data_IF_424869439576
#
_entry.id   IF_424869439576
#
_cell.length_a   1.000
_cell.length_b   1.000
_cell.length_c   1.000
_cell.angle_alpha   90.00
_cell.angle_beta   90.00
_cell.angle_gamma   90.00
#
_symmetry.space_group_name_H-M   'P 1'
#
loop_
_entity.id
_entity.type
_entity.pdbx_description
1 polymer ?
#
# COMPACT_ATOMS: atom_id res chain seq x y z
N UNK A 1 -20.07 0.58 -33.59
CA UNK A 1 -18.92 0.22 -32.34
C UNK A 1 -17.70 0.75 -32.06
N UNK A 2 -17.38 1.09 -31.74
CA UNK A 2 -15.85 1.76 -30.98
C UNK A 2 -15.00 0.92 -31.77
N UNK A 3 -14.45 1.34 -32.57
CA UNK A 3 -13.31 -0.07 -33.36
C UNK A 3 -11.93 -0.28 -32.33
N UNK A 4 -11.84 0.75 -31.38
CA UNK A 4 -11.02 1.27 -30.52
C UNK A 4 -10.53 0.22 -29.15
N UNK A 5 -11.97 -0.36 -28.61
CA UNK A 5 -12.76 -1.34 -27.22
C UNK A 5 -11.59 -2.23 -27.17
N UNK A 6 -10.62 -2.38 -26.23
CA UNK A 6 -10.39 -3.86 -26.26
C UNK A 6 -10.46 -4.75 -25.08
N UNK A 7 -11.05 -4.02 -24.10
CA UNK A 7 -11.49 -4.76 -22.90
C UNK A 7 -12.90 -6.11 -23.23
N UNK A 8 -13.10 -7.00 -22.23
CA UNK A 8 -13.47 -8.04 -22.74
C UNK A 8 -15.46 -7.49 -22.30
N UNK A 9 -15.13 -6.37 -21.50
CA UNK A 9 -16.57 -5.70 -21.07
C UNK A 9 -16.97 -5.50 -21.94
N UNK A 10 -18.58 -5.19 -22.04
CA UNK A 10 -19.33 -4.18 -22.56
C UNK A 10 -18.67 -2.56 -22.94
N UNK A 11 -18.67 -1.91 -23.90
CA UNK A 11 -18.36 -0.41 -24.26
C UNK A 11 -19.45 0.18 -23.81
N UNK A 12 -18.63 1.47 -23.00
CA UNK A 12 -19.47 2.52 -22.73
C UNK A 12 -20.02 3.35 -24.11
N UNK A 13 -21.32 3.65 -23.90
CA UNK A 13 -21.62 4.46 -25.20
C UNK A 13 -21.98 5.76 -25.51
N UNK A 14 -21.00 6.16 -23.82
CA UNK A 14 -21.36 7.29 -23.58
C UNK A 14 -19.28 7.99 -23.70
N UNK A 15 -19.21 9.44 -23.94
CA UNK A 15 -18.28 10.12 -23.89
C UNK A 15 -17.57 9.93 -24.78
N UNK A 16 -15.70 9.87 -24.87
CA UNK A 16 -14.65 10.08 -25.55
C UNK A 16 -13.41 9.05 -25.27
N UNK A 17 -13.67 7.81 -26.40
CA UNK A 17 -12.34 6.98 -25.34
C UNK A 17 -10.91 7.41 -25.95
N UNK A 18 -10.14 7.42 -25.16
CA UNK A 18 -8.80 7.74 -25.09
C UNK A 18 -7.97 6.78 -26.56
N UNK A 19 -7.30 7.89 -27.13
CA UNK A 19 -6.21 6.68 -28.00
C UNK A 19 -5.33 5.90 -27.16
N UNK A 20 -5.68 4.06 -27.68
CA UNK A 20 -4.61 3.17 -26.94
C UNK A 20 -5.38 3.03 -25.56
N UNK A 21 -4.26 2.16 -24.44
CA UNK A 21 -4.61 1.97 -23.68
C UNK A 21 -3.49 1.79 -22.21
N UNK A 22 -3.87 2.24 -20.69
CA UNK A 22 -2.78 2.06 -19.97
C UNK A 22 -2.50 0.43 -19.73
N UNK A 23 -1.02 0.20 -19.95
CA UNK A 23 -0.81 -1.51 -19.09
C UNK A 23 -0.86 -0.94 -17.95
N UNK A 24 -1.73 -1.75 -17.01
CA UNK A 24 -1.65 -1.36 -15.55
C UNK A 24 -1.25 -2.71 -14.91
N UNK A 25 0.07 -3.06 -15.53
CA UNK A 25 1.56 -3.98 -14.75
C UNK A 25 0.59 -5.33 -14.45
N UNK A 26 1.71 -6.24 -14.43
CA UNK A 26 1.07 -7.58 -14.47
C UNK A 26 0.90 -8.01 -13.27
N UNK A 27 -0.03 -9.14 -12.72
CA UNK A 27 -0.59 -9.68 -11.52
C UNK A 27 1.05 -10.55 -11.09
N UNK A 28 1.02 -11.59 -11.76
CA UNK A 28 2.26 -12.63 -11.56
C UNK A 28 3.59 -12.82 -12.20
N UNK A 29 3.54 -12.51 -13.57
CA UNK A 29 4.92 -13.07 -13.88
C UNK A 29 5.85 -12.11 -14.76
N UNK A 30 6.31 -11.70 -14.29
CA UNK A 30 7.52 -10.68 -14.55
C UNK A 30 8.22 -12.23 -14.71
N UNK A 31 9.32 -12.39 -15.23
CA UNK A 31 10.72 -12.21 -15.97
C UNK A 31 11.80 -11.60 -15.72
N UNK A 32 12.55 -12.09 -15.18
CA UNK A 32 13.86 -11.23 -15.14
C UNK A 32 14.67 -10.58 -16.91
N UNK A 33 13.71 -11.86 -17.74
CA UNK A 33 14.24 -11.37 -18.78
C UNK A 33 13.22 -10.53 -19.57
N UNK A 34 12.25 -9.48 -18.97
CA UNK A 34 11.52 -8.67 -19.30
C UNK A 34 10.58 -9.25 -20.25
N UNK A 35 10.35 -10.21 -20.03
CA UNK A 35 8.81 -11.07 -21.02
C UNK A 35 7.64 -10.32 -20.16
N UNK A 36 7.18 -9.18 -19.95
CA UNK A 36 6.26 -8.82 -19.19
C UNK A 36 4.71 -9.27 -19.91
N UNK A 37 4.40 -10.46 -18.85
CA UNK A 37 2.73 -10.69 -19.50
C UNK A 37 1.93 -9.17 -18.75
N UNK A 38 1.44 -9.45 -19.89
CA UNK A 38 0.10 -7.97 -19.98
C UNK A 38 -1.27 -8.42 -18.78
N UNK A 39 -1.19 -8.29 -17.86
CA UNK A 39 -2.30 -9.25 -16.83
C UNK A 39 -3.23 -8.12 -16.54
N UNK A 40 -3.24 -6.85 -16.68
CA UNK A 40 -3.88 -5.50 -15.96
C UNK A 40 -4.14 -4.82 -17.30
N UNK A 41 -5.13 -4.14 -17.58
CA UNK A 41 -5.76 -2.71 -18.64
C UNK A 41 -6.13 -1.64 -18.83
N UNK A 42 -6.33 -0.81 -18.71
CA UNK A 42 -7.03 0.10 -18.50
C UNK A 42 -7.56 1.12 -19.74
N UNK A 43 -8.37 1.32 -20.04
CA UNK A 43 -9.17 2.27 -21.04
C UNK A 43 -10.17 3.78 -20.18
N UNK A 44 -9.41 4.73 -20.92
CA UNK A 44 -10.59 6.22 -20.41
C UNK A 44 -11.08 6.37 -21.32
N UNK A 45 -12.33 6.88 -20.93
CA UNK A 45 -13.41 7.84 -21.47
C UNK A 45 -13.49 9.11 -21.01
N UNK A 46 -13.39 10.21 -21.75
CA UNK A 46 -13.59 11.79 -21.18
C UNK A 46 -14.51 12.16 -21.56
N UNK A 47 -15.04 13.38 -21.06
CA UNK A 47 -15.97 13.88 -21.30
C UNK A 47 -17.45 13.36 -20.87
N UNK A 48 -17.38 12.61 -19.51
CA UNK A 48 -18.42 11.38 -18.56
C UNK A 48 -18.54 12.25 -17.19
N UNK A 49 -20.04 12.50 -17.49
CA UNK A 49 -20.66 13.25 -16.23
C UNK A 49 -21.31 11.82 -15.79
N UNK A 50 -21.63 12.11 -14.38
CA UNK A 50 -22.18 11.13 -13.21
C UNK A 50 -23.14 10.36 -13.61
N UNK A 51 -24.06 10.95 -14.84
CA UNK A 51 -25.50 10.33 -15.14
C UNK A 51 -24.76 8.94 -16.24
N UNK A 52 -24.13 9.52 -17.14
CA UNK A 52 -23.36 8.58 -18.03
C UNK A 52 -22.76 7.22 -17.04
N UNK A 53 -22.25 7.74 -16.13
CA UNK A 53 -21.70 6.87 -15.29
C UNK A 53 -22.62 5.33 -14.55
N UNK A 54 -24.30 5.98 -14.44
CA UNK A 54 -24.96 5.91 -13.45
C UNK A 54 -25.80 4.81 -14.47
N UNK A 55 -25.70 5.45 -15.88
CA UNK A 55 -26.63 4.64 -16.74
C UNK A 55 -25.63 3.29 -17.37
N UNK A 56 -24.21 3.57 -17.51
CA UNK A 56 -23.40 2.43 -17.66
C UNK A 56 -23.84 1.18 -16.71
N UNK A 57 -23.57 1.97 -15.51
CA UNK A 57 -23.31 0.54 -14.22
C UNK A 57 -25.08 0.27 -14.45
N UNK A 58 -25.86 0.95 -15.31
CA UNK A 58 -27.53 0.05 -14.96
C UNK A 58 -27.42 -0.94 -16.12
N UNK A 59 -26.80 -0.40 -17.40
CA UNK A 59 -26.57 -1.52 -18.64
C UNK A 59 -25.69 -2.70 -18.07
N UNK A 60 -24.70 -2.46 -17.27
CA UNK A 60 -24.38 -3.67 -17.08
C UNK A 60 -25.28 -4.53 -15.99
N UNK A 61 -25.90 -3.90 -14.99
CA UNK A 61 -26.76 -5.07 -14.61
C UNK A 61 -27.74 -5.81 -15.25
N UNK A 62 -28.32 -4.87 -15.83
CA UNK A 62 -28.96 -5.49 -17.14
C UNK A 62 -29.11 -6.46 -17.81
N UNK A 63 -27.27 -6.66 -18.23
CA UNK A 63 -27.00 -8.02 -18.69
C UNK A 63 -26.33 -8.96 -18.07
N UNK A 64 -27.09 -8.70 -16.55
CA UNK A 64 -27.12 -9.74 -15.69
C UNK A 64 -25.54 -9.84 -14.78
N UNK A 65 -24.45 -8.96 -15.31
CA UNK A 65 -23.24 -8.67 -14.18
C UNK A 65 -23.56 -8.90 -12.64
N UNK A 66 -22.81 -9.34 -12.37
CA UNK A 66 -22.92 -9.34 -10.93
C UNK A 66 -21.88 -8.41 -10.28
N UNK A 67 -21.99 -7.46 -9.96
CA UNK A 67 -21.46 -6.10 -8.45
C UNK A 67 -21.31 -6.72 -7.48
N UNK A 68 -20.10 -6.81 -7.08
CA UNK A 68 -19.57 -6.64 -5.75
C UNK A 68 -19.07 -5.62 -5.01
N UNK A 69 -19.10 -4.52 -5.67
CA UNK A 69 -18.41 -3.10 -5.22
C UNK A 69 -19.81 -2.04 -5.65
N UNK A 70 -20.17 -1.12 -5.06
CA UNK A 70 -20.57 0.11 -5.55
C UNK A 70 -20.70 0.90 -4.58
N UNK A 71 -19.36 2.07 -4.39
CA UNK A 71 -19.78 3.19 -3.47
C UNK A 71 -19.24 4.12 -3.92
N UNK A 72 -19.15 5.52 -3.24
CA UNK A 72 -18.74 7.21 -3.18
C UNK A 72 -17.63 7.05 -2.53
N UNK A 73 -16.65 8.15 -3.21
CA UNK A 73 -15.68 8.75 -2.35
C UNK A 73 -15.65 10.14 -2.85
N UNK A 74 -16.22 11.09 -1.87
CA UNK A 74 -16.45 12.47 -2.05
C UNK A 74 -17.09 12.76 -2.97
N UNK A 75 -16.91 12.91 -4.38
CA UNK A 75 -17.74 13.43 -5.74
C UNK A 75 -17.63 11.96 -6.82
N UNK A 76 -16.67 10.79 -6.01
CA UNK A 76 -16.31 10.05 -7.14
C UNK A 76 -16.79 8.77 -7.09
N UNK A 77 -17.17 8.15 -8.08
CA UNK A 77 -17.90 6.60 -8.05
C UNK A 77 -17.23 5.25 -8.77
N UNK A 78 -17.68 4.20 -7.88
CA UNK A 78 -16.60 3.20 -7.67
C UNK A 78 -17.87 2.04 -8.05
N UNK A 79 -17.57 1.29 -9.08
CA UNK A 79 -18.49 0.19 -9.22
C UNK A 79 -17.42 -1.02 -9.76
N UNK A 80 -17.45 -2.35 -8.91
CA UNK A 80 -16.52 -3.43 -9.23
C UNK A 80 -17.50 -4.86 -9.45
N UNK A 81 -17.42 -5.17 -10.67
CA UNK A 81 -17.76 -6.79 -10.95
C UNK A 81 -17.36 -7.35 -11.67
N UNK A 82 -17.94 -9.01 -11.74
CA UNK A 82 -17.52 -9.79 -12.37
C UNK A 82 -17.83 -10.18 -13.90
N UNK A 83 -17.77 -10.51 -14.86
CA UNK A 83 -17.75 -10.20 -16.33
C UNK A 83 -17.03 -11.38 -17.28
N UNK A 84 -17.48 -12.45 -17.35
CA UNK A 84 -16.80 -13.14 -18.75
C UNK A 84 -15.31 -14.00 -18.00
N UNK A 85 -15.40 -14.02 -17.02
CA UNK A 85 -14.26 -14.79 -16.09
C UNK A 85 -13.26 -13.93 -15.69
N UNK A 86 -13.47 -12.46 -15.34
CA UNK A 86 -11.96 -11.23 -15.29
C UNK A 86 -13.07 -10.39 -14.06
N UNK A 87 -12.13 -9.64 -13.91
CA UNK A 87 -12.68 -8.71 -12.89
C UNK A 87 -12.70 -6.91 -13.68
N UNK A 88 -13.54 -6.37 -13.33
CA UNK A 88 -13.23 -5.03 -14.12
C UNK A 88 -13.47 -4.22 -12.73
N UNK A 89 -13.12 -2.66 -12.70
CA UNK A 89 -13.25 -1.74 -11.85
C UNK A 89 -13.41 -0.16 -12.97
N UNK A 90 -14.67 -0.11 -12.37
CA UNK A 90 -15.27 1.02 -13.15
C UNK A 90 -15.26 2.39 -11.94
N UNK A 91 -14.32 3.51 -13.00
CA UNK A 91 -14.24 4.60 -11.54
C UNK A 91 -14.81 5.80 -12.83
N UNK A 92 -15.70 6.46 -11.65
CA UNK A 92 -15.74 7.79 -12.70
C UNK A 92 -15.39 9.04 -11.47
N UNK A 93 -14.18 9.34 -11.96
CA UNK A 93 -13.61 10.90 -11.43
C UNK A 93 -14.24 12.00 -11.52
N UNK A 94 -14.69 12.62 -11.10
CA UNK A 94 -15.66 13.85 -11.28
C UNK A 94 -15.11 15.33 -11.29
N UNK A 95 -13.78 15.38 -10.60
CA UNK A 95 -13.12 16.75 -11.01
C UNK A 95 -12.42 16.40 -12.41
N UNK A 96 -12.22 15.33 -12.76
CA UNK A 96 -11.30 15.41 -14.13
C UNK A 96 -12.81 15.10 -15.59
N UNK A 97 -13.74 14.51 -15.46
CA UNK A 97 -14.73 14.39 -16.34
C UNK A 97 -14.55 13.35 -17.00
N UNK A 98 -14.02 11.84 -15.87
CA UNK A 98 -13.05 10.68 -16.73
C UNK A 98 -14.05 9.41 -16.18
N UNK A 99 -14.18 8.40 -16.71
CA UNK A 99 -14.35 7.27 -16.74
C UNK A 99 -13.20 6.22 -16.61
N UNK A 100 -12.86 5.57 -15.94
CA UNK A 100 -11.52 4.63 -16.25
C UNK A 100 -12.21 2.90 -15.76
N UNK A 101 -12.13 2.53 -17.06
CA UNK A 101 -12.42 0.92 -17.20
C UNK A 101 -10.77 -0.04 -16.82
N UNK A 102 -10.80 -0.67 -15.56
CA UNK A 102 -9.82 -1.85 -15.34
C UNK A 102 -10.29 -3.24 -15.56
N UNK A 103 -9.76 -3.94 -16.63
CA UNK A 103 -9.80 -5.18 -16.41
C UNK A 103 -8.51 -5.83 -15.82
N UNK A 104 -8.47 -6.76 -15.03
CA UNK A 104 -7.74 -7.51 -14.47
C UNK A 104 -7.86 -9.06 -14.72
N UNK A 105 -6.67 -9.63 -14.67
CA UNK A 105 -6.84 -11.22 -14.96
C UNK A 105 -6.73 -12.18 -13.85
N UNK A 106 -6.62 -11.16 -12.47
CA UNK A 106 -7.04 -11.87 -10.99
C UNK A 106 -8.67 -12.26 -11.38
N UNK A 107 -8.96 -13.03 -10.39
CA UNK A 107 -10.01 -14.06 -10.72
C UNK A 107 -10.78 -13.80 -8.69
N UNK A 108 -10.63 -12.83 -7.97
CA UNK A 108 -10.75 -12.91 -6.81
C UNK A 108 -11.46 -11.30 -6.53
N UNK A 109 -12.61 -11.33 -6.16
CA UNK A 109 -13.92 -10.42 -5.82
C UNK A 109 -13.53 -9.70 -4.66
N UNK A 110 -13.99 -8.56 -4.45
CA UNK A 110 -13.61 -7.27 -3.03
C UNK A 110 -13.89 -8.43 -2.20
N UNK A 111 -14.74 -8.63 -2.54
CA UNK A 111 -15.62 -9.72 -1.15
C UNK A 111 -14.98 -10.91 -0.80
N UNK A 112 -13.81 -11.39 -1.62
CA UNK A 112 -12.99 -12.42 -1.44
C UNK A 112 -11.65 -12.02 -1.19
N UNK A 113 -10.90 -10.42 -0.89
CA UNK A 113 -10.38 -9.81 -0.50
C UNK A 113 -9.90 -9.63 0.93
N UNK A 114 -11.26 -9.46 1.77
CA UNK A 114 -10.75 -9.88 3.17
C UNK A 114 -11.61 -10.76 3.82
N UNK A 115 -12.03 -10.30 5.10
CA UNK A 115 -12.65 -11.40 6.27
C UNK A 115 -13.34 -10.47 6.98
N UNK A 116 -13.85 -10.86 7.71
CA UNK A 116 -14.67 -10.10 9.26
C UNK A 116 -14.71 -11.16 10.19
N UNK A 117 -14.10 -11.36 11.10
CA UNK A 117 -13.51 -11.90 12.50
C UNK A 117 -13.55 -10.96 13.83
N UNK A 118 -14.14 -11.26 14.31
CA UNK A 118 -14.14 -10.59 15.89
C UNK A 118 -13.69 -11.32 16.71
N UNK A 119 -12.41 -11.23 16.76
CA UNK A 119 -10.86 -11.68 17.88
C UNK A 119 -11.70 -11.33 19.50
N UNK A 120 -10.82 -12.03 20.51
CA UNK A 120 -10.86 -11.07 21.41
C UNK A 120 -9.84 -10.44 21.87
N UNK A 121 -8.65 -10.76 21.17
CA UNK A 121 -7.39 -9.82 21.74
C UNK A 121 -7.60 -8.11 21.13
N UNK A 122 -6.64 -7.35 21.51
CA UNK A 122 -6.62 -6.20 21.19
C UNK A 122 -5.67 -6.35 19.79
N UNK A 123 -6.22 -5.27 18.99
CA UNK A 123 -5.35 -4.97 17.53
C UNK A 123 -4.26 -4.06 18.08
N UNK A 124 -3.29 -4.58 17.65
CA UNK A 124 -2.42 -3.13 17.72
C UNK A 124 -1.18 -3.14 16.77
N UNK A 125 -1.03 -1.63 16.25
CA UNK A 125 0.03 -1.53 15.43
C UNK A 125 1.35 -1.63 16.01
N UNK A 126 2.09 -2.34 15.20
CA UNK A 126 3.60 -1.86 15.58
C UNK A 126 4.47 -1.21 14.56
N UNK A 127 5.32 -0.69 14.78
CA UNK A 127 6.28 -0.27 13.90
C UNK A 127 7.20 -0.50 14.00
N UNK A 128 7.58 -1.18 13.22
CA UNK A 128 8.83 -2.30 13.69
C UNK A 128 10.40 -1.82 13.12
N UNK A 129 11.21 -2.02 14.16
CA UNK A 129 12.27 -1.02 14.30
C UNK A 129 12.92 -1.88 13.09
N UNK A 130 13.95 -1.87 12.07
CA UNK A 130 14.43 -2.68 11.48
C UNK A 130 16.10 -2.30 11.59
N UNK A 131 16.92 -3.25 11.49
CA UNK A 131 18.36 -3.33 11.96
C UNK A 131 19.22 -2.20 10.98
N UNK A 132 19.76 -2.15 11.45
CA UNK A 132 20.75 -0.79 10.61
C UNK A 132 22.63 -1.43 11.17
N UNK A 133 23.01 -1.49 10.46
CA UNK A 133 24.76 -1.85 10.44
C UNK A 133 25.98 -0.82 10.78
N UNK A 134 25.82 -0.34 11.92
CA UNK A 134 27.16 0.70 11.51
C UNK A 134 28.23 0.28 11.12
N UNK A 135 28.78 -1.29 11.52
CA UNK A 135 30.59 -1.68 10.71
C UNK A 135 30.29 -1.54 9.26
N UNK A 136 28.88 -1.70 8.98
CA UNK A 136 28.97 -1.82 7.27
C UNK A 136 29.53 -0.44 6.26
N UNK A 137 29.78 0.50 7.53
CA UNK A 137 30.12 1.91 6.78
C UNK A 137 29.14 2.79 6.23
N UNK A 138 28.03 2.15 6.17
CA UNK A 138 27.12 3.05 4.95
C UNK A 138 27.01 3.98 5.86
N UNK A 139 27.37 5.43 5.90
CA UNK A 139 27.08 6.38 6.03
C UNK A 139 25.84 6.85 5.19
N UNK A 140 25.25 6.29 4.53
CA UNK A 140 24.64 6.69 3.15
C UNK A 140 22.98 6.20 4.09
N UNK A 141 22.14 7.33 3.62
CA UNK A 141 21.13 7.65 3.52
C UNK A 141 20.14 6.14 3.68
N UNK A 142 20.82 5.44 2.68
CA UNK A 142 20.20 4.26 1.71
C UNK A 142 19.69 3.10 3.47
N UNK A 143 20.02 3.29 4.11
CA UNK A 143 20.43 1.96 5.76
C UNK A 143 18.89 2.08 6.15
N UNK A 144 18.89 3.76 6.08
CA UNK A 144 17.74 4.14 7.13
C UNK A 144 16.24 4.01 6.45
N UNK A 145 16.55 3.38 4.78
CA UNK A 145 15.40 3.63 4.20
C UNK A 145 13.90 3.06 4.25
N UNK A 146 14.34 1.36 4.88
CA UNK A 146 13.33 0.56 4.60
C UNK A 146 11.98 0.78 5.68
N UNK A 147 11.08 0.17 5.80
CA UNK A 147 10.23 0.42 6.51
C UNK A 147 8.89 -0.89 6.86
N UNK A 148 9.04 -1.59 7.74
CA UNK A 148 7.94 -2.42 8.29
C UNK A 148 6.90 -2.02 9.10
N UNK A 149 5.81 -2.16 8.77
CA UNK A 149 4.47 -2.41 9.97
C UNK A 149 3.75 -3.81 10.08
N UNK A 150 3.99 -3.60 11.11
CA UNK A 150 3.05 -5.21 11.78
C UNK A 150 1.80 -4.91 12.58
N UNK A 151 0.62 -5.10 12.00
CA UNK A 151 -0.68 -5.29 12.61
C UNK A 151 -0.91 -6.55 12.87
N UNK A 152 -0.94 -6.74 14.72
CA UNK A 152 -1.80 -7.96 14.89
C UNK A 152 -3.06 -7.53 15.03
N UNK A 153 -4.26 -8.63 14.54
CA UNK A 153 -5.94 -8.31 14.37
C UNK A 153 -5.75 -8.90 15.64
N UNK A 154 -7.39 -8.56 15.95
CA UNK A 154 -8.11 -9.20 17.07
C UNK A 154 -8.18 -10.69 17.30
N UNK A 155 -8.11 -11.45 15.81
CA UNK A 155 -8.40 -12.45 15.56
C UNK A 155 -6.65 -13.33 15.59
N UNK A 156 -5.86 -12.67 16.17
CA UNK A 156 -4.66 -13.33 16.56
C UNK A 156 -3.59 -13.52 15.34
N UNK A 157 -4.22 -12.95 13.94
CA UNK A 157 -3.21 -13.05 13.14
C UNK A 157 -2.47 -11.76 12.14
N UNK A 158 -1.95 -11.62 11.70
CA UNK A 158 -0.84 -10.45 11.57
C UNK A 158 -1.67 -9.80 10.19
N UNK A 159 -1.49 -8.78 9.89
CA UNK A 159 -1.03 -8.02 8.64
C UNK A 159 0.20 -7.62 8.49
N UNK A 160 0.91 -7.42 7.52
CA UNK A 160 2.29 -6.54 7.46
C UNK A 160 2.31 -5.95 6.51
N UNK A 161 2.82 -4.59 6.22
CA UNK A 161 3.20 -3.54 5.23
C UNK A 161 4.88 -3.60 5.32
N UNK A 162 5.16 -3.61 4.03
CA UNK A 162 6.91 -3.91 3.33
C UNK A 162 7.51 -4.44 4.59
N UNK A 163 8.63 -5.01 4.16
CA UNK A 163 9.38 -5.56 4.80
C UNK A 163 10.97 -4.89 4.63
N UNK A 164 11.33 -3.95 4.81
CA UNK A 164 12.67 -3.35 5.03
C UNK A 164 13.68 -3.63 3.45
N UNK A 165 14.81 -3.15 3.19
CA UNK A 165 15.72 -3.42 2.55
C UNK A 165 16.87 -4.65 3.17
N UNK A 166 17.28 -5.14 2.22
CA UNK A 166 18.25 -6.64 2.11
C UNK A 166 19.20 -6.16 2.70
N UNK A 167 20.06 -5.26 2.84
CA UNK A 167 21.12 -4.71 4.36
C UNK A 167 20.60 -4.98 5.55
N UNK A 168 19.27 -4.66 6.06
CA UNK A 168 18.92 -4.29 7.22
C UNK A 168 18.53 -5.87 7.74
N UNK A 169 18.58 -7.16 6.89
CA UNK A 169 18.38 -7.77 7.45
C UNK A 169 19.71 -9.44 7.05
N UNK A 170 20.24 -9.22 8.20
CA UNK A 170 21.40 -10.03 9.34
C UNK A 170 20.71 -11.28 9.83
N UNK A 171 21.29 -12.42 9.69
CA UNK A 171 21.29 -13.36 10.88
C UNK A 171 20.18 -13.07 11.86
N UNK A 172 21.19 -12.10 12.83
CA UNK A 172 20.25 -11.56 14.34
C UNK A 172 19.15 -10.60 13.87
N UNK A 173 18.78 -9.86 12.50
CA UNK A 173 17.72 -8.92 12.80
C UNK A 173 16.75 -10.24 12.05
N UNK A 174 16.78 -10.89 11.58
CA UNK A 174 15.99 -11.87 11.00
C UNK A 174 15.59 -12.47 11.95
N UNK A 175 16.16 -13.33 13.00
CA UNK A 175 15.54 -14.20 14.52
C UNK A 175 15.25 -13.04 15.12
N UNK A 176 15.53 -12.09 15.00
CA UNK A 176 14.71 -11.09 16.12
C UNK A 176 13.53 -10.63 15.69
N UNK A 177 13.01 -10.61 14.39
CA UNK A 177 11.26 -10.43 14.02
C UNK A 177 11.49 -12.02 13.94
N UNK A 178 11.43 -13.08 13.66
CA UNK A 178 10.35 -14.27 13.73
C UNK A 178 10.13 -14.13 15.48
N UNK A 179 11.36 -14.39 16.46
CA UNK A 179 10.86 -14.22 17.85
C UNK A 179 9.83 -13.22 18.59
N UNK A 180 10.09 -11.82 17.82
CA UNK A 180 9.17 -10.91 17.88
C UNK A 180 7.59 -11.40 17.68
N UNK A 181 7.88 -11.73 16.53
CA UNK A 181 6.23 -12.51 15.67
C UNK A 181 5.18 -13.50 16.38
N UNK A 182 6.44 -14.53 17.11
CA UNK A 182 5.86 -15.29 17.99
C UNK A 182 5.57 -15.14 19.15
N UNK A 183 6.19 -13.99 19.92
CA UNK A 183 6.16 -12.97 21.08
C UNK A 183 4.40 -12.26 21.19
N UNK A 184 4.09 -11.42 20.02
CA UNK A 184 3.00 -10.95 19.74
C UNK A 184 1.68 -11.43 19.11
N UNK A 185 1.93 -12.41 19.13
CA UNK A 185 0.84 -13.27 18.39
C UNK A 185 0.69 -14.49 19.84
N UNK A 186 1.47 -14.50 20.69
CA UNK A 186 1.29 -15.75 21.23
C UNK A 186 1.79 -17.10 21.09
N UNK A 187 2.27 -17.07 19.99
CA UNK A 187 2.57 -18.72 19.23
C UNK A 187 3.24 -19.36 19.58
N UNK A 188 3.61 -20.41 20.08
CA UNK A 188 5.13 -21.05 19.97
C UNK A 188 5.99 -21.70 19.34
N UNK A 189 7.50 -21.99 19.47
CA UNK A 189 8.27 -21.80 18.70
C UNK A 189 7.99 -22.79 17.62
N UNK A 190 7.45 -23.44 17.43
CA UNK A 190 6.77 -24.68 16.70
C UNK A 190 5.85 -24.71 16.24
N UNK A 191 4.83 -23.27 16.36
CA UNK A 191 3.78 -22.66 16.22
C UNK A 191 3.46 -22.26 14.45
N UNK A 192 2.74 -22.02 13.69
CA UNK A 192 2.38 -21.57 12.57
C UNK A 192 1.60 -20.31 12.97
N UNK A 193 2.55 -18.88 12.53
CA UNK A 193 2.24 -18.18 12.29
C UNK A 193 1.49 -17.25 10.59
N UNK A 194 0.22 -16.94 11.81
CA UNK A 194 -0.79 -16.84 10.32
C UNK A 194 -0.46 -14.58 9.65
N UNK A 195 -0.02 -14.81 8.36
CA UNK A 195 -0.27 -14.09 7.92
C UNK A 195 -1.49 -13.28 6.76
N UNK A 196 -2.65 -12.45 7.79
CA UNK A 196 -4.01 -12.48 6.94
C UNK A 196 -3.47 -11.69 5.68
N UNK A 197 -2.72 -11.38 5.95
CA UNK A 197 -2.15 -10.40 4.49
C UNK A 197 -0.80 -9.88 3.98
N UNK A 198 -0.54 -9.47 3.57
CA UNK A 198 1.06 -8.87 3.70
C UNK A 198 1.00 -7.71 2.00
N UNK A 199 1.22 -6.63 2.71
CA UNK A 199 0.46 -5.35 1.46
C UNK A 199 1.87 -4.59 1.26
N UNK A 200 2.01 -4.15 0.17
CA UNK A 200 3.67 -3.74 -0.52
C UNK A 200 3.00 -2.72 -1.21
N UNK A 201 3.44 -1.69 -0.88
CA UNK A 201 3.32 0.07 -1.12
C UNK A 201 3.32 0.56 -2.86
N UNK A 202 5.04 -0.13 -2.68
CA UNK A 202 5.71 0.14 -4.17
C UNK A 202 6.94 -1.05 -4.69
N UNK A 203 6.88 -1.06 -5.60
CA UNK A 203 8.12 -1.62 -6.11
C UNK A 203 9.62 -1.98 -6.04
N UNK A 204 9.97 -0.91 -5.02
CA UNK A 204 11.65 -0.88 -4.36
C UNK A 204 11.91 -1.87 -3.59
N UNK A 205 13.15 -2.26 -3.31
CA UNK A 205 13.99 -3.10 -2.63
C UNK A 205 13.54 -2.55 -1.78
N UNK A 206 13.78 -1.38 -0.66
CA UNK A 206 14.06 -1.05 0.46
C UNK A 206 12.54 -1.52 1.39
N UNK A 207 11.62 -1.88 0.53
CA UNK A 207 10.01 -2.25 0.72
C UNK A 207 9.54 -3.87 0.66
N UNK A 208 10.61 -4.61 -0.52
CA UNK A 208 10.41 -5.79 -0.73
C UNK A 208 11.29 -6.88 -0.36
N UNK A 209 12.06 -6.76 0.59
CA UNK A 209 13.67 -7.51 0.26
C UNK A 209 13.29 -8.45 1.48
N UNK A 210 13.31 -7.94 2.81
CA UNK A 210 13.02 -8.43 3.82
C UNK A 210 11.96 -10.08 3.63
N UNK A 211 10.78 -9.93 3.02
CA UNK A 211 9.64 -10.60 2.66
C UNK A 211 10.42 -11.73 2.19
N UNK A 212 11.00 -11.48 1.03
CA UNK A 212 11.81 -13.28 0.19
C UNK A 212 12.22 -13.94 1.33
N UNK A 213 13.41 -13.32 2.42
CA UNK A 213 14.13 -13.85 3.24
C UNK A 213 13.16 -14.69 4.26
N UNK A 214 12.32 -13.39 4.80
CA UNK A 214 11.94 -14.09 5.59
C UNK A 214 10.90 -15.55 5.51
N UNK A 215 9.86 -15.14 3.83
CA UNK A 215 9.46 -16.62 3.44
C UNK A 215 10.43 -17.78 3.23
N UNK A 216 11.69 -17.77 2.64
CA UNK A 216 12.63 -18.53 2.61
C UNK A 216 12.91 -19.70 3.35
N UNK A 217 13.22 -18.78 4.78
CA UNK A 217 13.83 -19.18 6.28
C UNK A 217 12.59 -19.66 6.24
N UNK A 218 11.49 -19.52 6.90
CA UNK A 218 10.25 -19.99 7.86
C UNK A 218 8.83 -20.24 7.02
N UNK A 219 9.05 -20.85 5.66
CA UNK A 219 7.77 -21.05 4.94
C UNK A 219 7.06 -22.15 5.68
N UNK A 220 7.65 -23.11 6.00
CA UNK A 220 7.19 -24.23 6.88
C UNK A 220 6.39 -23.57 8.28
N UNK A 221 6.61 -22.39 8.79
CA UNK A 221 5.62 -21.94 9.94
C UNK A 221 5.33 -20.73 9.83
N UNK A 222 4.62 -20.75 8.60
CA UNK A 222 3.55 -19.13 8.22
C UNK A 222 3.05 -19.88 7.18
N UNK A 223 1.88 -19.40 7.42
CA UNK A 223 0.12 -19.04 6.55
C UNK A 223 0.04 -18.00 5.84
N UNK A 224 0.40 -17.50 4.98
CA UNK A 224 0.26 -16.83 4.10
C UNK A 224 -1.03 -16.98 3.60
N UNK A 225 -2.26 -15.96 3.96
CA UNK A 225 -3.20 -15.97 3.36
C UNK A 225 -3.24 -15.06 1.78
N UNK A 226 -2.81 -13.86 1.73
CA UNK A 226 -2.88 -12.63 0.95
C UNK A 226 -1.79 -11.91 0.59
N UNK A 227 -1.34 -11.59 -0.84
CA UNK A 227 -0.86 -10.73 -0.89
C UNK A 227 -0.84 -9.24 -1.67
N UNK A 228 -1.41 -8.35 -1.02
CA UNK A 228 -1.82 -7.02 -1.49
C UNK A 228 -1.02 -6.26 -2.39
N UNK A 229 -1.12 -5.70 -3.28
CA UNK A 229 0.07 -4.69 -4.15
C UNK A 229 -0.70 -4.12 -5.63
N UNK A 230 -0.42 -3.51 -5.79
CA UNK A 230 -0.46 -2.87 -7.17
C UNK A 230 0.76 -2.23 -7.60
N UNK A 231 1.37 -2.96 -8.91
CA UNK A 231 2.94 -2.26 -9.23
C UNK A 231 2.72 -2.03 -10.41
N UNK A 232 3.23 -0.65 -11.16
CA UNK A 232 3.25 -0.28 -12.76
C UNK A 232 3.70 -1.20 -13.79
N UNK A 233 3.40 -1.27 -14.99
CA UNK A 233 4.74 -2.37 -15.87
C UNK A 233 5.43 -1.32 -16.04
N UNK A 234 6.71 -1.80 -15.80
CA UNK A 234 8.04 -1.77 -16.00
C UNK A 234 8.32 -0.87 -16.67
N UNK A 235 8.11 -1.27 -17.82
CA UNK A 235 8.15 -0.04 -18.84
C UNK A 235 8.00 1.32 -18.74
N UNK A 236 7.35 2.06 -17.48
CA UNK A 236 6.63 3.23 -17.47
C UNK A 236 7.88 3.73 -16.62
N UNK A 237 8.70 3.23 -15.96
CA UNK A 237 9.74 4.40 -15.17
C UNK A 237 10.88 2.98 -15.08
N UNK A 238 11.99 4.30 -14.59
CA UNK A 238 12.93 3.44 -14.24
C UNK A 238 13.33 2.92 -12.48
N UNK A 239 14.01 2.41 -11.66
CA UNK A 239 14.40 1.71 -10.78
C UNK A 239 13.21 0.65 -10.01
N UNK A 240 12.55 0.13 -11.09
CA UNK A 240 11.89 -1.10 -10.70
C UNK A 240 12.49 -2.74 -9.70
N UNK A 241 12.63 -2.80 -8.70
CA UNK A 241 13.86 -3.74 -8.17
C UNK A 241 13.66 -4.78 -8.76
N UNK A 242 14.43 -5.84 -8.92
CA UNK A 242 14.85 -6.73 -9.76
C UNK A 242 13.92 -8.15 -8.10
N UNK A 243 14.17 -7.75 -6.61
CA UNK A 243 13.67 -8.23 -5.34
C UNK A 243 12.08 -8.23 -5.78
N UNK A 244 11.64 -7.88 -5.94
CA UNK A 244 9.97 -8.06 -6.50
C UNK A 244 9.86 -9.11 -7.57
N UNK A 245 10.52 -9.82 -8.12
CA UNK A 245 10.77 -10.76 -8.72
C UNK A 245 10.85 -12.11 -8.12
N UNK A 246 11.77 -11.98 -6.99
CA UNK A 246 12.34 -12.99 -5.71
C UNK A 246 10.91 -13.14 -5.07
N UNK A 247 10.23 -11.74 -4.69
CA UNK A 247 9.14 -11.91 -3.42
C UNK A 247 8.07 -12.64 -4.45
N UNK A 248 8.04 -12.21 -5.54
CA UNK A 248 6.61 -13.16 -6.05
C UNK A 248 7.37 -14.14 -6.30
N UNK A 249 8.48 -14.68 -6.99
CA UNK A 249 8.97 -16.08 -6.68
C UNK A 249 8.75 -17.20 -5.74
N UNK A 250 9.06 -16.53 -5.03
CA UNK A 250 8.83 -17.05 -3.16
C UNK A 250 7.81 -17.50 -2.87
N UNK A 251 6.28 -16.44 -3.13
CA UNK A 251 5.26 -16.56 -2.83
C UNK A 251 4.54 -17.55 -3.40
N UNK A 252 5.01 -17.75 -4.98
CA UNK A 252 4.67 -18.77 -5.94
C UNK A 252 4.71 -19.92 -5.58
N UNK A 253 6.28 -19.59 -4.90
CA UNK A 253 6.90 -21.74 -4.39
C UNK A 253 6.26 -21.86 -3.39
N UNK A 254 6.39 -21.38 -2.93
CA UNK A 254 5.83 -21.73 -0.92
C UNK A 254 4.43 -21.53 -0.32
N UNK A 255 3.28 -20.71 -1.24
CA UNK A 255 2.26 -20.10 -1.00
C UNK A 255 1.52 -20.27 -2.09
N UNK A 256 1.39 -21.45 -3.11
CA UNK A 256 0.23 -21.71 -4.09
C UNK A 256 -1.12 -21.31 -3.88
N UNK A 257 -1.37 -21.20 -2.43
CA UNK A 257 -2.73 -20.93 -2.60
C UNK A 257 -2.89 -19.70 -1.49
N UNK A 258 -2.14 -18.91 -1.56
CA UNK A 258 -2.14 -17.54 -1.14
C UNK A 258 -2.99 -16.58 -2.54
N UNK A 259 -3.61 -15.56 -2.22
CA UNK A 259 -4.21 -14.95 -2.93
C UNK A 259 -3.44 -13.57 -3.56
N UNK A 260 -2.91 -13.36 -4.83
CA UNK A 260 -2.53 -12.29 -4.85
C UNK A 260 -3.41 -11.29 -5.50
N UNK A 261 -4.00 -9.92 -4.72
CA UNK A 261 -4.63 -9.38 -4.76
C UNK A 261 -4.23 -7.69 -5.35
N UNK A 262 -5.01 -7.22 -6.41
CA UNK A 262 -4.43 -5.96 -6.84
C UNK A 262 -5.18 -4.72 -6.39
N UNK A 263 -4.31 -4.05 -5.98
CA UNK A 263 -5.56 -3.07 -5.16
C UNK A 263 -5.81 -1.86 -6.52
N UNK A 264 -7.15 -1.07 -6.07
CA UNK A 264 -7.76 -0.35 -7.05
C UNK A 264 -8.05 1.04 -6.05
N UNK A 265 -8.49 1.93 -6.45
CA UNK A 265 -8.60 3.44 -5.90
C UNK A 265 -10.02 3.01 -6.12
N UNK A 266 -10.53 3.26 -4.27
CA UNK A 266 -11.85 3.23 -4.44
C UNK A 266 -12.45 1.82 -3.22
N UNK A 267 -11.70 0.46 -4.34
CA UNK A 267 -11.86 -0.33 -3.14
C UNK A 267 -11.69 -0.32 -1.08
N UNK A 268 -12.96 -1.06 -0.47
CA UNK A 268 -12.81 -0.89 0.76
C UNK A 268 -13.36 -2.45 1.05
N UNK A 269 -12.27 -2.90 2.19
CA UNK A 269 -12.38 -4.22 2.45
C UNK A 269 -12.19 -4.41 4.18
N UNK A 270 -12.04 -5.90 4.68
CA UNK A 270 -11.90 -5.85 6.03
C UNK A 270 -10.77 -7.20 5.93
N UNK A 271 -10.03 -6.43 6.89
CA UNK A 271 -9.33 -7.73 7.27
C UNK A 271 -9.49 -7.95 9.38
N UNK A 272 -10.05 -9.02 9.60
CA UNK A 272 -10.96 -9.05 10.67
C UNK A 272 -11.64 -7.93 11.14
N UNK A 273 -11.10 -7.56 12.00
CA UNK A 273 -11.59 -5.93 12.63
C UNK A 273 -10.71 -4.35 12.10
N UNK A 274 -9.93 -4.82 11.14
CA UNK A 274 -9.85 -3.85 10.46
C UNK A 274 -10.23 -3.65 9.42
N UNK A 275 -10.37 -2.41 8.80
CA UNK A 275 -11.03 -1.90 7.85
C UNK A 275 -10.12 -0.93 6.45
N UNK A 276 -10.13 -1.40 5.52
CA UNK A 276 -9.07 -1.14 4.29
C UNK A 276 -9.76 0.05 3.37
N UNK A 277 -9.35 0.79 3.21
CA UNK A 277 -9.88 1.83 2.27
C UNK A 277 -8.13 2.10 0.91
N UNK A 278 -8.89 1.89 -0.06
CA UNK A 278 -7.59 2.23 -1.34
C UNK A 278 -7.88 3.46 -1.54
N UNK A 279 -6.80 4.88 -1.16
CA UNK A 279 -7.27 6.17 -1.75
C UNK A 279 -6.67 6.38 -2.95
N UNK A 280 -5.77 5.66 -3.12
CA UNK A 280 -4.88 5.75 -4.39
C UNK A 280 -4.15 4.87 -4.68
N UNK A 281 -4.00 4.74 -6.25
CA UNK A 281 -3.05 3.66 -6.76
C UNK A 281 -2.38 4.42 -8.51
N UNK A 282 -1.21 4.19 -8.54
CA UNK A 282 -0.69 3.99 -9.95
C UNK A 282 -1.81 4.71 -11.22
N UNK A 283 -2.40 3.90 -11.02
CA UNK A 283 -3.67 3.92 -12.37
C UNK A 283 -4.02 5.65 -12.35
N UNK A 284 -4.09 6.11 -11.16
CA UNK A 284 -4.60 7.98 -10.63
C UNK A 284 -3.63 8.63 -11.38
N UNK A 285 -2.46 7.66 -11.80
CA UNK A 285 -1.71 9.23 -11.96
C UNK A 285 -1.68 9.02 -14.04
N UNK A 286 -2.46 7.75 -14.32
CA UNK A 286 -2.75 8.25 -15.79
C UNK A 286 -4.02 9.33 -16.47
N UNK A 287 -3.42 10.44 -17.60
CA UNK A 287 -3.85 10.89 -17.85
C UNK A 287 -4.35 11.08 -19.16
N UNK A 288 -5.27 11.46 -19.86
CA UNK A 288 -5.29 11.18 -21.16
C UNK A 288 -4.33 12.23 -21.91
N UNK A 289 -3.43 12.91 -21.43
CA UNK A 289 -2.28 13.21 -22.24
C UNK A 289 -0.71 12.06 -22.09
N UNK A 290 -1.01 11.66 -21.29
CA UNK A 290 0.00 10.75 -20.33
C UNK A 290 -0.44 9.03 -20.89
N UNK A 291 -1.33 8.67 -21.23
CA UNK A 291 -1.98 7.63 -21.81
C UNK A 291 -1.17 6.81 -22.48
N UNK A 292 -0.45 5.61 -22.68
CA UNK A 292 0.29 4.77 -23.31
C UNK A 292 1.85 5.73 -23.60
N UNK A 293 2.35 6.64 -22.26
CA UNK A 293 3.15 7.68 -22.64
C UNK A 293 3.44 7.61 -21.31
N UNK A 294 3.35 6.93 -20.04
CA UNK A 294 3.39 7.46 -18.84
C UNK A 294 4.74 7.16 -18.34
N UNK A 295 5.31 8.30 -18.26
CA UNK A 295 6.61 8.20 -17.64
C UNK A 295 6.62 8.72 -16.27
N UNK A 296 6.24 7.51 -15.38
CA UNK A 296 6.67 7.97 -14.10
C UNK A 296 7.93 8.61 -13.52
N UNK A 297 8.08 9.61 -12.89
CA UNK A 297 9.58 9.91 -12.76
C UNK A 297 10.28 8.96 -12.08
N UNK A 298 9.88 8.02 -11.08
CA UNK A 298 10.54 7.75 -10.44
C UNK A 298 8.71 6.51 -9.46
N UNK A 299 9.27 4.52 -9.60
CA UNK A 299 8.81 4.11 -8.46
C UNK A 299 8.06 4.65 -7.25
N UNK A 300 8.67 5.60 -6.95
CA UNK A 300 7.80 6.33 -5.25
C UNK A 300 6.84 6.64 -5.72
N UNK A 301 6.18 7.75 -7.07
CA UNK A 301 4.82 8.41 -7.64
C UNK A 301 3.59 6.89 -7.42
N UNK A 302 4.72 5.55 -7.41
CA UNK A 302 3.13 4.35 -7.62
C UNK A 302 2.94 3.94 -6.10
N UNK A 303 3.79 4.61 -5.27
CA UNK A 303 3.14 3.71 -3.71
C UNK A 303 1.68 3.90 -3.74
N UNK A 304 0.90 3.06 -3.40
CA UNK A 304 -0.66 2.84 -3.05
C UNK A 304 -0.31 3.43 -1.82
N UNK A 305 -1.57 4.33 -1.65
CA UNK A 305 -2.29 4.60 -0.50
C UNK A 305 -2.96 4.30 0.24
N UNK A 306 -3.30 3.73 1.26
CA UNK A 306 -4.10 3.41 2.00
C UNK A 306 -4.39 4.31 3.58
N UNK A 307 -6.14 4.01 3.94
CA UNK A 307 -6.73 4.58 5.37
C UNK A 307 -7.01 3.32 5.69
N UNK A 308 -6.52 3.51 7.19
CA UNK A 308 -6.78 1.54 7.53
C UNK A 308 -7.42 2.27 8.96
N UNK A 309 -8.64 1.90 9.13
CA UNK A 309 -9.41 1.78 10.08
C UNK A 309 -9.34 1.02 11.45
N UNK A 310 -9.22 0.96 12.77
CA UNK A 310 -9.01 0.28 13.63
C UNK A 310 -9.72 0.72 15.53
N UNK A 311 -10.60 0.13 15.54
CA UNK A 311 -11.56 0.70 16.56
C UNK A 311 -12.48 2.20 16.48
N UNK A 312 -12.59 2.23 15.38
CA UNK A 312 -12.64 3.80 14.96
C UNK A 312 -11.43 4.96 14.57
N UNK A 313 -10.34 4.36 15.07
CA UNK A 313 -9.84 5.62 14.96
C UNK A 313 -8.39 5.31 13.27
N UNK A 314 -8.43 6.13 12.84
CA UNK A 314 -7.77 5.94 11.63
C UNK A 314 -6.33 5.98 11.24
N UNK A 315 -5.56 5.55 10.58
CA UNK A 315 -3.87 5.71 10.34
C UNK A 315 -4.21 5.70 8.85
N UNK A 316 -3.52 7.19 8.29
CA UNK A 316 -2.87 7.01 6.82
C UNK A 316 -1.64 6.47 6.54
N UNK A 317 -1.19 5.58 5.60
CA UNK A 317 -0.56 4.87 4.71
C UNK A 317 0.13 5.21 3.49
N UNK A 318 1.16 6.57 3.52
CA UNK A 318 1.31 6.90 2.61
C UNK A 318 2.49 5.88 1.42
N UNK A 319 3.31 5.21 1.85
CA UNK A 319 4.31 4.65 1.39
C UNK A 319 5.55 5.47 0.85
N UNK A 320 5.81 5.62 0.29
CA UNK A 320 6.85 6.73 -0.53
C UNK A 320 6.04 7.75 -1.32
N UNK A 321 5.39 8.00 -1.42
CA UNK A 321 4.65 8.81 -1.74
C UNK A 321 5.56 10.35 -1.81
N UNK A 322 5.66 10.91 -3.13
CA UNK A 322 6.27 12.06 -3.67
C UNK A 322 5.82 12.90 -3.80
N UNK A 323 6.21 13.74 -3.93
CA UNK A 323 5.76 15.90 -4.15
C UNK A 323 4.94 15.56 -5.92
N UNK A 324 5.33 14.76 -7.22
CA UNK A 324 4.12 14.63 -8.18
C UNK A 324 3.43 13.96 -7.68
N UNK A 325 2.98 12.72 -6.96
CA UNK A 325 1.61 12.72 -6.73
C UNK A 325 0.92 13.34 -5.47
N UNK A 326 1.70 13.98 -4.98
CA UNK A 326 0.85 15.39 -3.62
C UNK A 326 0.17 16.08 -4.74
N UNK A 327 1.11 16.55 -6.10
CA UNK A 327 0.66 17.88 -6.74
C UNK A 327 -0.51 17.56 -7.97
N UNK A 328 -0.76 15.87 -8.21
CA UNK A 328 -1.98 15.18 -8.86
C UNK A 328 -3.01 15.58 -8.04
N UNK A 329 -3.07 15.14 -6.87
CA UNK A 329 -3.95 14.56 -5.63
C UNK A 329 -4.46 15.69 -5.01
N UNK A 330 -3.69 17.10 -5.15
CA UNK A 330 -3.95 18.34 -4.75
C UNK A 330 -4.75 19.13 -5.95
N UNK A 331 -4.66 18.34 -7.17
CA UNK A 331 -5.52 18.99 -8.29
C UNK A 331 -6.66 18.24 -8.38
N UNK A 332 -7.46 16.76 -7.96
CA UNK A 332 -8.23 16.21 -8.43
C UNK A 332 -8.52 15.67 -7.31
N UNK A 333 -8.47 15.20 -6.04
CA UNK A 333 -8.66 14.82 -4.76
C UNK A 333 -9.64 15.77 -3.93
N UNK A 334 -10.80 15.33 -3.62
CA UNK A 334 -11.46 15.81 -2.47
C UNK A 334 -10.16 15.83 -0.70
N UNK A 335 -10.37 16.84 -0.83
CA UNK A 335 -9.48 16.80 0.54
C UNK A 335 -9.98 16.21 2.01
N UNK A 336 -11.21 15.70 2.36
CA UNK A 336 -11.77 15.46 3.19
C UNK A 336 -11.67 14.06 3.30
N UNK A 337 -11.25 13.52 2.31
CA UNK A 337 -11.17 11.80 2.44
C UNK A 337 -9.83 11.72 3.19
N UNK A 338 -8.74 12.70 2.92
CA UNK A 338 -7.16 12.67 4.00
C UNK A 338 -7.36 12.39 5.50
N UNK A 339 -8.17 13.22 5.92
CA UNK A 339 -8.13 13.76 7.10
C UNK A 339 -8.24 12.20 8.04
N UNK A 340 -6.79 11.95 9.21
CA UNK A 340 -6.90 10.81 9.96
C UNK A 340 -5.84 11.58 11.40
N UNK A 341 -6.14 10.17 12.04
CA UNK A 341 -5.43 10.17 13.53
C UNK A 341 -4.32 9.64 13.79
N UNK A 342 -3.64 9.20 12.73
CA UNK A 342 -2.38 9.06 12.54
C UNK A 342 -1.76 9.05 11.21
N UNK A 343 -0.46 8.96 10.95
CA UNK A 343 -0.04 9.39 9.43
C UNK A 343 1.56 8.84 9.65
N UNK A 344 1.71 7.75 8.80
CA UNK A 344 2.77 7.44 8.22
C UNK A 344 3.66 8.43 7.40
N UNK A 345 5.02 8.78 7.93
CA UNK A 345 5.35 9.93 6.90
C UNK A 345 6.28 9.15 5.93
N UNK A 346 5.85 9.93 4.51
CA UNK A 346 5.98 9.32 3.56
C UNK A 346 7.70 9.58 3.02
N UNK A 347 8.07 8.75 2.50
CA UNK A 347 9.88 8.49 1.66
C UNK A 347 10.51 8.56 3.24
N UNK A 348 10.53 8.13 4.08
CA UNK A 348 11.29 8.25 5.33
C UNK A 348 11.46 9.65 5.49
N UNK A 349 11.08 10.39 5.21
CA UNK A 349 11.51 11.89 5.64
C UNK A 349 11.79 12.72 4.44
N UNK A 350 11.67 12.04 3.23
CA UNK A 350 12.78 12.65 2.09
C UNK A 350 12.02 13.37 1.13
N UNK A 351 10.73 13.59 1.44
CA UNK A 351 10.07 14.49 0.39
C UNK A 351 9.31 15.37 1.22
N UNK A 352 9.08 16.45 0.48
CA UNK A 352 8.42 17.71 1.11
C UNK A 352 6.58 17.51 0.63
N UNK A 353 5.42 17.50 1.60
CA UNK A 353 4.60 16.99 1.20
C UNK A 353 3.02 17.55 2.31
N UNK A 354 3.78 19.08 1.70
CA UNK A 354 3.01 20.12 2.59
C UNK A 354 1.68 20.15 2.80
N UNK A 355 0.86 20.02 1.59
CA UNK A 355 -0.50 19.97 1.57
C UNK A 355 -0.95 18.86 1.59
N UNK A 356 -0.81 17.83 1.57
CA UNK A 356 -1.14 16.31 2.05
C UNK A 356 -0.87 16.43 3.88
N UNK A 357 0.06 16.74 4.15
CA UNK A 357 -0.14 16.74 5.82
C UNK A 357 -1.13 17.75 6.53
N UNK A 358 -0.94 19.22 5.82
CA UNK A 358 -2.21 19.90 6.06
C UNK A 358 -3.60 18.70 6.10
N UNK A 359 -4.21 18.42 4.68
CA UNK A 359 -5.02 17.67 4.47
C UNK A 359 -5.25 16.52 5.55
N UNK A 360 -4.74 15.56 5.92
CA UNK A 360 -4.45 14.67 7.09
C UNK A 360 -4.45 15.33 8.58
N UNK A 361 -3.50 16.39 8.51
CA UNK A 361 -3.79 16.85 9.97
C UNK A 361 -3.87 15.82 11.42
N UNK A 362 -2.43 14.79 10.91
CA UNK A 362 -2.92 13.86 12.15
C UNK A 362 -2.27 14.18 13.41
N UNK A 363 -2.95 14.22 14.58
CA UNK A 363 -1.75 14.66 15.96
C UNK A 363 -0.88 13.68 16.10
N UNK A 364 -0.93 12.10 15.55
CA UNK A 364 0.31 11.27 15.72
C UNK A 364 0.98 11.10 14.36
N UNK A 365 2.58 10.97 14.40
CA UNK A 365 2.71 10.84 13.65
C UNK A 365 4.45 9.28 13.61
N UNK A 366 3.79 8.27 12.67
CA UNK A 366 4.98 7.73 12.68
C UNK A 366 6.48 7.69 12.15
N UNK A 367 7.62 7.96 11.94
CA UNK A 367 8.27 7.85 10.87
C UNK A 367 9.25 6.93 10.76
N UNK A 368 9.30 5.83 9.64
CA UNK A 368 10.33 5.13 9.02
C UNK A 368 11.68 5.42 8.87
N UNK A 369 12.07 6.25 9.80
CA UNK A 369 13.50 6.53 9.81
C UNK A 369 14.38 6.60 11.40
N UNK A 370 15.48 6.91 11.67
CA UNK A 370 15.49 6.71 12.82
C UNK A 370 15.66 8.37 13.14
N UNK A 371 15.40 8.71 14.63
CA UNK A 371 15.56 10.69 15.13
C UNK A 371 16.90 10.98 14.33
N UNK A 372 18.07 10.63 14.43
CA UNK A 372 19.20 11.77 13.65
C UNK A 372 18.58 11.15 11.84
N UNK A 373 18.46 10.52 11.51
CA UNK A 373 18.15 10.93 9.74
C UNK A 373 17.09 11.26 9.94
N UNK A 374 15.96 11.66 10.05
CA UNK A 374 14.98 12.71 10.57
C UNK A 374 15.40 13.95 10.74
N UNK A 375 16.41 14.44 11.47
CA UNK A 375 16.43 15.50 12.00
C UNK A 375 17.69 16.10 10.92
N UNK A 376 18.40 15.09 10.48
CA UNK A 376 19.74 15.68 9.00
C UNK A 376 18.63 17.10 8.54
N UNK A 377 20.20 18.45 8.41
CA UNK A 377 19.84 19.50 7.74
C UNK A 377 18.68 19.38 6.35
N UNK A 378 18.68 18.64 5.82
CA UNK A 378 18.14 18.01 4.52
C UNK A 378 16.48 17.27 4.83
N UNK A 379 16.02 17.46 6.07
CA UNK A 379 14.84 16.58 6.01
C UNK A 379 14.14 17.19 7.68
N UNK A 380 14.72 17.75 8.08
CA UNK A 380 13.99 18.62 9.33
C UNK A 380 13.13 19.59 8.66
N UNK A 381 13.24 20.32 7.53
CA UNK A 381 12.16 20.89 6.92
C UNK A 381 10.79 20.25 6.57
N UNK A 382 10.86 18.86 6.05
CA UNK A 382 10.30 17.89 5.64
C UNK A 382 9.41 17.30 6.83
N UNK A 383 9.94 17.02 7.59
CA UNK A 383 9.40 16.78 9.11
C UNK A 383 8.34 17.63 10.03
N UNK A 384 9.10 19.03 9.77
CA UNK A 384 8.35 20.05 10.45
C UNK A 384 6.79 19.99 9.16
N UNK A 385 6.87 19.84 8.26
CA UNK A 385 5.29 19.94 7.50
C UNK A 385 4.51 18.89 8.34
N UNK A 386 4.72 17.65 8.90
CA UNK A 386 3.63 16.91 9.32
C UNK A 386 3.69 17.45 11.24
N UNK A 387 5.21 17.77 11.76
CA UNK A 387 4.98 17.97 13.16
C UNK A 387 4.13 19.46 13.77
N UNK A 388 3.68 20.24 12.67
CA UNK A 388 2.36 21.33 13.10
C UNK A 388 1.87 20.80 13.90
N UNK A 389 1.16 19.79 13.25
CA UNK A 389 -0.25 19.02 13.98
C UNK A 389 -0.11 17.97 15.04
N UNK A 390 1.47 17.44 15.21
CA UNK A 390 1.56 16.71 16.26
C UNK A 390 0.54 17.16 17.77
N UNK A 391 0.22 16.35 18.49
CA UNK A 391 -0.50 16.39 19.71
C UNK A 391 0.74 15.90 20.80
N UNK A 392 1.12 16.28 22.29
CA UNK A 392 1.95 15.98 23.24
C UNK A 392 2.35 15.26 22.74
N UNK A 393 3.70 15.74 21.78
CA UNK A 393 4.57 15.11 21.43
C UNK A 393 4.92 13.21 20.66
N UNK A 394 3.54 13.30 20.10
CA UNK A 394 3.37 11.78 19.64
C UNK A 394 4.37 12.10 18.34
N UNK A 395 5.24 11.49 18.71
CA UNK A 395 6.34 11.44 17.17
C UNK A 395 7.68 9.78 17.52
N UNK A 396 6.85 9.10 16.44
CA UNK A 396 7.61 7.37 16.93
C UNK A 396 8.59 7.39 15.50
N UNK A 397 10.09 7.46 16.14
CA UNK A 397 10.71 6.87 14.85
C UNK A 397 11.36 5.52 15.31
N UNK A 398 11.28 4.78 13.77
CA UNK A 398 11.89 3.31 13.96
C UNK A 398 13.21 2.88 14.50
N UNK A 399 14.20 4.23 14.05
CA UNK A 399 15.32 3.77 14.84
C UNK A 399 15.84 3.68 15.97
N UNK A 400 14.53 4.32 16.34
CA UNK A 400 14.29 4.15 18.09
C UNK A 400 14.48 2.65 18.95
N UNK A 401 13.57 2.06 18.26
CA UNK A 401 12.68 0.66 18.44
C UNK A 401 11.56 0.44 17.89
N UNK A 402 11.32 -0.89 18.19
CA UNK A 402 9.64 -1.44 17.88
C UNK A 402 8.59 -0.41 18.95
N UNK A 403 7.44 0.13 18.28
CA UNK A 403 6.85 1.01 19.38
C UNK A 403 5.35 -0.23 18.95
N UNK A 404 4.69 -0.23 19.76
CA UNK A 404 3.23 -0.93 19.95
C UNK A 404 2.57 0.38 20.25
N UNK A 405 1.20 0.11 19.36
CA UNK A 405 0.44 1.42 19.38
C UNK A 405 -1.07 1.31 19.00
N UNK A 406 -1.92 1.42 20.26
CA UNK A 406 -3.63 0.97 19.84
C UNK A 406 -4.03 2.27 20.18
N UNK A 407 -5.19 2.15 18.87
CA UNK A 407 -6.13 2.93 19.01
C UNK A 407 -7.15 3.01 20.52
N UNK A 408 -7.47 4.25 21.21
CA UNK A 408 -8.39 4.94 22.32
C UNK A 408 -9.41 5.44 22.20
N UNK A 409 -10.43 6.18 23.00
CA UNK A 409 -11.17 7.29 22.62
C UNK A 409 -10.27 8.09 21.99
N UNK A 410 -9.27 8.50 23.20
CA UNK A 410 -8.62 10.07 22.72
C UNK A 410 -7.43 10.22 21.98
N UNK A 411 -7.41 9.47 20.65
CA UNK A 411 -6.56 8.93 19.88
C UNK A 411 -5.99 8.12 19.88
N UNK A 412 -4.70 7.91 19.28
CA UNK A 412 -3.54 6.44 19.39
C UNK A 412 -2.85 6.93 20.87
N UNK A 413 -2.30 5.63 21.41
CA UNK A 413 -1.83 5.53 22.11
C UNK A 413 -0.61 4.31 22.48
N UNK A 414 0.48 4.78 22.97
CA UNK A 414 1.74 3.49 22.69
C UNK A 414 1.68 2.46 24.16
N UNK A 415 1.65 1.62 24.15
CA UNK A 415 1.62 0.62 24.93
C UNK A 415 2.80 -0.65 24.84
N UNK A 416 3.45 -0.24 24.54
CA UNK A 416 4.61 -1.37 24.05
C UNK A 416 5.96 -0.55 23.68
N UNK A 417 7.16 -0.99 24.03
CA UNK A 417 8.44 -0.78 23.31
C UNK A 417 9.07 -1.83 23.81
N UNK A 418 9.95 -1.54 22.73
CA UNK A 418 10.90 -3.11 22.33
C UNK A 418 12.08 -2.14 22.07
N UNK A 419 13.60 -2.28 22.52
CA UNK A 419 14.60 -1.82 21.66
C UNK A 419 14.85 -2.82 20.37
N UNK A 420 16.00 -2.05 19.90
CA UNK A 420 16.60 -2.17 18.34
C UNK A 420 16.91 -3.75 18.57
N UNK A 421 16.67 -4.83 17.89
CA UNK A 421 17.27 -5.95 17.90
C UNK A 421 18.45 -5.70 16.92
N UNK A 422 19.92 -6.44 17.81
CA UNK A 422 21.32 -6.16 17.32
C UNK A 422 22.34 -5.33 17.28
N UNK A 423 21.52 -3.79 17.82
CA UNK A 423 22.59 -2.96 18.25
C UNK A 423 21.64 -1.96 19.20
N UNK A 424 22.47 -0.99 20.33
CA UNK A 424 22.12 -0.19 20.75
C UNK A 424 22.43 1.57 20.00
N UNK A 425 20.79 1.93 19.53
CA UNK A 425 21.69 3.21 19.46
C UNK A 425 21.96 4.22 19.95
N UNK A 426 22.89 4.32 20.01
CA UNK A 426 23.10 6.03 21.27
C UNK A 426 23.11 6.71 20.37
N UNK A 427 21.72 7.53 20.48
CA UNK A 427 21.47 8.59 20.00
C UNK A 427 21.74 10.03 20.83
N UNK A 428 22.34 9.53 21.67
CA UNK A 428 22.45 11.09 23.51
C UNK A 428 23.79 11.70 22.86
N UNK A 429 24.28 11.68 21.45
CA UNK A 429 25.34 12.17 20.17
C UNK A 429 24.77 13.60 19.31
N UNK A 430 23.14 13.77 19.16
CA UNK A 430 22.83 13.68 17.74
C UNK A 430 21.62 15.13 18.42
#
# INVERSE_FOLDING_TARGET
>A
MNTNWILNCPAPKCGKLAEGYYNAGPMLADDRNGTTKEDSKMQLIFDVTKADFNEYVQNLKTLGVEGYLERNLGADNFFAFHYAGKHYHVNYLATRGEMRIIEDAAYVSCKDFGYEAMGTEQTILYQYALYYDPDNNVTDKTVNCGMLYIIKLSDNSLVMMDAGHIRQWNEEAMNGLWQFLHKITNTPQDGIIRIAGWYFTHAHDDHTDGCTKLLHRYHNQIQLERVLFNFPFRGYTGGYSDTVYDMKKAVSTWYPNAKLLKLHTGQKFNLADMTIEVLYTHEDAATKEALGKVSLRDFNCTSSILKATIDGKTVMLLGDTNIETEALLAKYSDKSLWKADMVQLAHHCFNFLDTMYEWIAAPVVIVPNSYGGAHQPENVAKLAGAEKYVQDNQIYYEGSGTYGLIPTPDGWKQVEFYPLVGGEYDFSGF
#
